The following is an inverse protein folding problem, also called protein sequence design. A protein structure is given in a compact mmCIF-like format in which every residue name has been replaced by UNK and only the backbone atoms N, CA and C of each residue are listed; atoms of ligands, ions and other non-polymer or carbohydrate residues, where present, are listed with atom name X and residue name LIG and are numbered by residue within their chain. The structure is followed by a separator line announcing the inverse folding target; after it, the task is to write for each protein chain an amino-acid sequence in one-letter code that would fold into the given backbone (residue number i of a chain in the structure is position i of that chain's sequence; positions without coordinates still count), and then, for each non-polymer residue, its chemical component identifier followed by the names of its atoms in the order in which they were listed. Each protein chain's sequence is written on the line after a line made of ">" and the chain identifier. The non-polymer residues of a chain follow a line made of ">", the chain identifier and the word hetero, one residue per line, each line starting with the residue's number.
data_IF_685326836494
#
_entry.id   IF_685326836494
#
_cell.length_a   1.000
_cell.length_b   1.000
_cell.length_c   1.000
_cell.angle_alpha   90.00
_cell.angle_beta   90.00
_cell.angle_gamma   90.00
#
_symmetry.space_group_name_H-M   'P 1'
#
loop_
_entity.id
_entity.type
_entity.pdbx_description
1 polymer ?
#
# COMPACT_ATOMS: atom_id res chain seq x y z
N UNK A 1 9.14 70.13 -66.07
CA UNK A 1 8.81 68.45 -65.27
C UNK A 1 10.24 68.57 -64.34
N UNK A 2 9.73 68.68 -62.88
CA UNK A 2 11.21 68.44 -61.80
C UNK A 2 11.75 67.04 -61.83
N UNK A 3 13.53 67.42 -62.41
CA UNK A 3 13.62 65.96 -62.66
C UNK A 3 13.67 65.42 -61.56
N UNK A 4 13.60 64.49 -61.22
CA UNK A 4 14.00 63.37 -59.75
C UNK A 4 15.04 63.54 -59.42
N UNK A 5 15.78 64.44 -58.67
CA UNK A 5 17.60 63.70 -58.13
C UNK A 5 17.82 63.03 -57.44
N UNK A 6 16.85 61.91 -57.02
CA UNK A 6 17.30 60.58 -56.10
C UNK A 6 18.04 59.98 -56.96
N UNK A 7 19.71 59.70 -56.54
CA UNK A 7 20.04 58.31 -57.42
C UNK A 7 19.17 57.42 -57.77
N UNK A 8 19.54 56.70 -58.81
CA UNK A 8 19.13 55.55 -59.09
C UNK A 8 19.77 54.53 -58.30
N UNK A 9 19.18 53.73 -57.64
CA UNK A 9 20.14 52.72 -57.14
C UNK A 9 19.31 51.31 -57.38
N UNK A 10 20.24 50.15 -57.51
CA UNK A 10 19.86 48.59 -57.71
C UNK A 10 20.12 47.44 -56.83
N UNK A 11 18.63 47.17 -56.92
CA UNK A 11 17.79 46.27 -55.87
C UNK A 11 18.07 44.79 -56.48
N UNK A 12 18.20 44.05 -55.52
CA UNK A 12 17.72 42.60 -55.87
C UNK A 12 16.54 42.25 -55.84
N UNK A 13 15.68 40.97 -55.77
CA UNK A 13 14.82 39.95 -55.66
C UNK A 13 14.20 40.50 -54.05
N UNK A 14 14.69 41.00 -53.43
CA UNK A 14 14.29 41.28 -51.95
C UNK A 14 14.06 42.48 -51.84
N UNK A 15 14.36 43.54 -52.63
CA UNK A 15 14.08 44.91 -52.48
C UNK A 15 15.71 46.04 -51.67
N UNK A 16 16.53 44.95 -51.67
CA UNK A 16 17.76 45.58 -50.58
C UNK A 16 18.82 46.18 -51.48
N UNK A 17 19.70 46.48 -51.79
CA UNK A 17 21.15 47.06 -52.26
C UNK A 17 21.95 46.00 -52.08
N UNK A 18 22.23 45.63 -53.36
CA UNK A 18 24.01 44.29 -53.17
C UNK A 18 24.66 44.83 -53.70
N UNK A 19 25.77 44.71 -52.99
CA UNK A 19 26.95 44.91 -52.94
C UNK A 19 28.00 43.95 -53.41
N UNK A 20 27.37 42.48 -52.80
CA UNK A 20 28.02 41.43 -52.94
C UNK A 20 27.24 40.52 -53.96
N UNK A 21 27.85 40.11 -54.88
CA UNK A 21 27.07 38.82 -55.35
C UNK A 21 27.30 37.42 -55.67
N UNK A 22 26.59 36.40 -54.87
CA UNK A 22 27.07 35.32 -54.25
C UNK A 22 27.02 34.13 -55.72
N UNK A 23 28.67 33.24 -55.95
CA UNK A 23 28.28 32.59 -57.25
C UNK A 23 27.59 31.51 -56.49
N UNK A 24 25.74 30.88 -57.21
CA UNK A 24 25.40 30.39 -56.74
C UNK A 24 25.55 29.13 -57.61
N UNK A 25 25.06 27.71 -56.99
CA UNK A 25 25.41 26.75 -57.56
C UNK A 25 24.21 26.38 -59.16
N UNK A 26 25.07 26.02 -59.69
CA UNK A 26 24.44 25.25 -60.94
C UNK A 26 24.23 26.87 -62.27
N UNK A 27 25.14 27.55 -61.92
CA UNK A 27 25.16 29.04 -62.55
C UNK A 27 23.70 29.71 -62.86
N UNK A 28 23.27 29.79 -62.20
CA UNK A 28 22.16 30.49 -61.51
C UNK A 28 22.18 32.40 -62.11
N UNK A 29 21.71 32.76 -63.06
CA UNK A 29 21.76 33.98 -63.27
C UNK A 29 21.91 35.30 -62.33
N UNK A 30 22.41 36.13 -61.72
CA UNK A 30 21.87 37.22 -60.79
C UNK A 30 21.30 38.45 -61.35
N UNK A 31 20.55 38.91 -60.67
CA UNK A 31 19.29 39.83 -61.37
C UNK A 31 19.29 40.76 -60.49
N UNK A 32 19.50 42.21 -60.97
CA UNK A 32 19.34 43.69 -60.40
C UNK A 32 18.29 44.35 -60.78
N UNK A 33 17.40 44.94 -60.39
CA UNK A 33 16.38 46.18 -60.87
C UNK A 33 16.33 47.33 -60.18
N UNK A 34 16.76 48.51 -61.10
CA UNK A 34 16.53 49.86 -60.67
C UNK A 34 15.46 50.16 -59.69
N UNK A 35 15.85 51.12 -58.77
CA UNK A 35 14.89 51.71 -58.06
C UNK A 35 13.67 52.72 -59.22
N UNK A 36 12.27 52.47 -58.51
CA UNK A 36 11.35 52.82 -59.46
C UNK A 36 11.37 54.44 -59.88
N UNK A 37 11.83 55.07 -61.35
CA UNK A 37 11.44 56.14 -61.55
C UNK A 37 10.15 56.15 -63.05
N UNK A 38 9.69 57.33 -62.55
CA UNK A 38 8.38 57.60 -63.42
C UNK A 38 8.73 58.48 -64.76
N UNK A 39 10.05 58.71 -65.36
CA UNK A 39 10.85 59.56 -66.31
C UNK A 39 11.71 58.79 -67.22
N UNK A 40 11.85 57.52 -67.10
CA UNK A 40 12.69 56.76 -67.53
C UNK A 40 12.48 56.50 -68.92
N UNK A 41 13.03 56.42 -70.42
CA UNK A 41 12.77 56.00 -71.55
C UNK A 41 13.27 54.36 -72.08
N UNK A 42 14.69 54.58 -71.52
CA UNK A 42 15.68 53.00 -72.30
C UNK A 42 16.56 52.86 -70.99
N UNK A 43 17.44 51.72 -70.75
CA UNK A 43 18.15 51.78 -70.27
C UNK A 43 19.49 50.87 -71.33
N UNK A 44 20.54 51.08 -70.94
CA UNK A 44 21.56 50.63 -71.75
C UNK A 44 22.59 50.09 -70.99
N UNK A 45 23.94 49.80 -71.23
CA UNK A 45 25.32 49.47 -71.25
C UNK A 45 25.92 50.66 -71.48
N UNK A 46 26.83 51.40 -70.87
CA UNK A 46 27.54 52.03 -71.11
C UNK A 46 29.14 51.82 -71.78
N UNK A 47 28.69 51.81 -73.23
CA UNK A 47 30.20 51.12 -73.43
C UNK A 47 31.42 52.74 -73.75
N UNK A 48 30.78 53.80 -72.90
CA UNK A 48 32.10 54.57 -73.49
C UNK A 48 33.04 54.14 -72.34
N UNK A 49 32.48 53.66 -71.27
CA UNK A 49 33.85 53.20 -69.88
C UNK A 49 34.32 52.13 -70.31
N UNK A 50 35.68 52.21 -70.17
CA UNK A 50 36.46 50.80 -70.15
C UNK A 50 36.50 49.89 -69.16
N UNK A 51 35.67 50.10 -68.52
CA UNK A 51 35.29 49.51 -66.84
C UNK A 51 35.29 48.02 -66.89
N UNK A 52 35.89 46.52 -66.34
CA UNK A 52 35.38 45.15 -66.73
C UNK A 52 34.12 45.39 -65.99
N UNK A 53 33.51 43.98 -66.80
CA UNK A 53 32.66 43.94 -66.34
C UNK A 53 32.05 42.47 -66.37
N UNK A 54 31.02 41.46 -65.72
CA UNK A 54 30.78 40.33 -65.60
C UNK A 54 30.19 40.03 -66.84
N UNK A 55 31.46 38.80 -67.19
CA UNK A 55 30.94 38.05 -68.41
C UNK A 55 29.65 37.91 -68.54
N UNK A 56 29.03 37.60 -70.00
CA UNK A 56 27.17 37.38 -70.05
C UNK A 56 26.49 38.70 -69.38
N UNK A 57 26.86 39.79 -69.09
CA UNK A 57 26.22 40.70 -68.25
C UNK A 57 25.03 41.45 -69.71
N UNK A 58 24.24 41.15 -69.23
CA UNK A 58 22.89 41.72 -70.12
C UNK A 58 22.30 43.29 -69.35
N UNK A 59 21.44 44.26 -69.91
CA UNK A 59 20.30 44.74 -69.26
C UNK A 59 19.25 44.38 -70.19
N UNK A 60 17.74 44.69 -69.53
CA UNK A 60 16.77 44.79 -70.11
C UNK A 60 16.45 46.57 -70.45
N UNK A 61 16.35 46.71 -71.89
CA UNK A 61 16.62 47.96 -72.44
C UNK A 61 14.96 48.78 -71.65
N UNK A 62 13.79 47.90 -71.47
CA UNK A 62 12.96 48.83 -70.64
C UNK A 62 13.03 48.65 -68.81
N UNK A 63 13.04 47.62 -68.83
CA UNK A 63 13.26 47.42 -67.41
C UNK A 63 14.45 47.81 -66.07
N UNK A 64 15.57 47.85 -67.16
CA UNK A 64 16.65 48.46 -66.41
C UNK A 64 17.50 47.46 -65.58
N UNK A 65 16.50 45.66 -65.55
CA UNK A 65 17.18 44.89 -65.16
C UNK A 65 18.51 44.68 -65.66
N UNK A 66 19.48 44.17 -64.67
CA UNK A 66 21.00 43.68 -65.45
C UNK A 66 20.81 42.62 -64.88
N UNK A 67 21.21 41.25 -65.58
CA UNK A 67 21.55 40.41 -65.28
C UNK A 67 22.83 39.60 -65.73
N UNK A 68 23.09 38.84 -64.71
CA UNK A 68 25.15 38.10 -64.96
C UNK A 68 24.79 36.77 -64.72
N UNK A 69 25.62 36.07 -65.03
CA UNK A 69 25.84 35.02 -64.74
C UNK A 69 27.51 35.03 -63.77
N UNK A 70 27.91 34.90 -62.28
CA UNK A 70 28.80 35.32 -62.27
C UNK A 70 29.65 33.19 -62.43
N UNK A 71 31.22 33.50 -62.55
CA UNK A 71 31.53 31.92 -62.63
C UNK A 71 33.28 32.09 -61.38
N UNK A 72 33.39 30.88 -61.25
CA UNK A 72 34.46 30.69 -60.29
C UNK A 72 35.60 31.46 -60.04
N UNK A 73 35.91 31.77 -61.42
CA UNK A 73 37.35 33.11 -61.64
C UNK A 73 37.04 34.10 -61.17
N UNK A 74 35.73 34.51 -60.97
CA UNK A 74 35.31 36.32 -60.23
C UNK A 74 35.23 36.09 -58.88
N UNK A 75 35.08 34.85 -57.92
CA UNK A 75 35.21 34.80 -56.94
C UNK A 75 36.43 36.55 -56.07
N UNK A 76 35.86 37.08 -55.72
CA UNK A 76 36.74 38.14 -55.26
C UNK A 76 36.62 39.49 -55.89
N UNK A 77 36.91 38.87 -56.88
CA UNK A 77 36.62 40.47 -57.55
C UNK A 77 35.22 41.44 -57.68
N UNK A 78 35.88 42.65 -57.95
CA UNK A 78 34.73 43.78 -57.90
C UNK A 78 34.53 44.48 -59.09
N UNK A 79 33.42 44.31 -60.07
CA UNK A 79 33.22 45.27 -61.03
C UNK A 79 32.47 46.42 -60.89
N UNK A 80 32.66 47.14 -61.66
CA UNK A 80 31.98 48.83 -62.08
C UNK A 80 30.73 48.56 -63.09
N UNK A 81 29.87 48.01 -63.12
CA UNK A 81 28.52 48.21 -64.30
C UNK A 81 28.44 49.00 -64.69
N UNK A 82 28.55 49.65 -65.44
CA UNK A 82 28.08 50.88 -65.96
C UNK A 82 27.06 51.05 -66.78
N UNK A 83 25.90 52.09 -66.36
CA UNK A 83 24.89 51.78 -67.10
C UNK A 83 24.10 53.21 -67.65
N UNK A 84 24.01 53.34 -68.99
CA UNK A 84 23.46 54.57 -69.44
C UNK A 84 21.81 54.49 -69.33
N UNK A 85 21.89 55.45 -68.60
CA UNK A 85 20.04 56.04 -68.23
C UNK A 85 19.44 57.14 -69.17
N UNK A 86 18.33 56.49 -70.22
CA UNK A 86 18.05 57.70 -71.25
C UNK A 86 16.52 57.91 -70.42
N UNK A 87 16.63 59.11 -70.45
CA UNK A 87 15.02 60.11 -70.14
C UNK A 87 14.12 60.30 -71.28
N UNK A 88 13.32 60.23 -70.99
CA UNK A 88 11.75 61.03 -72.20
C UNK A 88 12.48 62.61 -72.44
N UNK A 89 13.28 62.85 -72.09
CA UNK A 89 13.53 64.84 -72.53
C UNK A 89 14.78 64.30 -73.30
N UNK A 90 15.59 63.34 -73.90
CA UNK A 90 16.43 62.61 -74.04
C UNK A 90 17.75 63.09 -73.56
N UNK A 91 17.95 63.63 -72.75
CA UNK A 91 18.83 63.64 -71.36
C UNK A 91 19.45 62.37 -71.09
N UNK A 92 20.96 62.10 -71.00
CA UNK A 92 21.04 60.64 -70.59
C UNK A 92 21.88 61.00 -69.35
N UNK A 93 22.25 60.19 -68.40
CA UNK A 93 23.22 59.91 -67.54
C UNK A 93 23.68 58.79 -67.23
N UNK A 94 25.38 58.37 -66.97
CA UNK A 94 25.72 57.31 -66.61
C UNK A 94 25.59 57.08 -65.28
N UNK A 95 25.33 55.69 -64.72
CA UNK A 95 25.61 55.50 -63.49
C UNK A 95 26.02 53.99 -63.49
N UNK A 96 27.70 54.37 -62.01
CA UNK A 96 28.46 52.89 -62.06
C UNK A 96 27.62 52.25 -60.91
N UNK A 97 27.60 50.99 -60.86
CA UNK A 97 27.17 50.55 -59.85
C UNK A 97 28.51 49.45 -59.46
N UNK A 98 28.64 49.25 -58.22
CA UNK A 98 29.84 48.45 -57.83
C UNK A 98 29.29 47.05 -57.41
N UNK A 99 29.62 46.13 -57.98
CA UNK A 99 29.02 44.73 -58.01
C UNK A 99 30.71 43.58 -57.40
N UNK A 100 30.70 43.28 -56.48
CA UNK A 100 31.86 42.15 -55.79
C UNK A 100 31.14 40.66 -55.98
N UNK A 101 31.98 39.81 -56.58
CA UNK A 101 31.13 38.26 -56.80
C UNK A 101 32.11 38.28 -55.25
N UNK A 102 31.37 37.12 -54.62
CA UNK A 102 31.72 36.42 -53.68
C UNK A 102 31.01 34.89 -53.89
N UNK A 103 31.85 33.99 -52.85
CA UNK A 103 31.68 32.81 -52.74
C UNK A 103 30.10 32.66 -51.96
N UNK A 104 28.79 31.87 -52.69
CA UNK A 104 28.12 31.53 -51.69
C UNK A 104 28.14 31.24 -50.18
N UNK A 105 27.28 31.50 -49.52
CA UNK A 105 27.70 30.76 -47.93
C UNK A 105 26.59 29.56 -48.46
N UNK A 106 27.00 28.49 -47.12
CA UNK A 106 26.31 27.58 -46.96
C UNK A 106 24.76 27.54 -46.91
N UNK A 107 24.23 28.22 -46.17
CA UNK A 107 22.96 28.77 -46.35
C UNK A 107 22.31 29.02 -47.87
N UNK A 108 22.87 29.74 -48.52
CA UNK A 108 22.72 29.57 -49.89
C UNK A 108 23.22 28.54 -50.82
N UNK A 109 23.95 27.64 -50.58
CA UNK A 109 23.91 26.42 -51.51
C UNK A 109 22.66 24.99 -51.16
N UNK A 110 23.14 25.24 -49.94
CA UNK A 110 22.08 23.93 -48.81
C UNK A 110 20.87 24.43 -48.50
N UNK A 111 20.05 24.82 -48.74
CA UNK A 111 19.22 25.28 -47.88
C UNK A 111 18.28 24.42 -47.27
N UNK A 112 17.82 24.30 -46.05
CA UNK A 112 17.02 23.77 -45.18
C UNK A 112 15.67 23.73 -45.50
N UNK A 113 15.48 22.34 -45.41
CA UNK A 113 13.90 22.41 -46.02
C UNK A 113 13.01 21.65 -44.29
N UNK A 114 11.94 22.51 -44.09
CA UNK A 114 11.56 21.45 -43.06
C UNK A 114 10.27 20.79 -43.33
N UNK A 115 9.77 20.02 -42.10
CA UNK A 115 8.91 18.63 -42.02
C UNK A 115 8.15 18.75 -41.01
N UNK A 116 6.72 18.59 -41.07
CA UNK A 116 5.65 18.19 -40.01
C UNK A 116 6.44 17.14 -38.81
N UNK A 117 6.43 17.69 -37.51
CA UNK A 117 6.44 16.43 -36.88
C UNK A 117 6.21 16.29 -35.65
N UNK A 118 6.06 15.23 -35.20
CA UNK A 118 5.41 14.86 -33.78
C UNK A 118 5.80 14.76 -32.30
N UNK A 119 5.27 14.83 -31.67
CA UNK A 119 5.94 14.62 -30.26
C UNK A 119 5.01 14.09 -29.25
N UNK A 120 5.26 13.36 -28.01
CA UNK A 120 4.46 13.21 -27.16
C UNK A 120 3.67 14.57 -25.96
N UNK A 121 2.58 14.78 -25.73
CA UNK A 121 2.27 15.97 -25.11
C UNK A 121 3.01 16.35 -23.78
N UNK A 122 3.33 17.92 -24.06
CA UNK A 122 4.06 18.25 -22.94
C UNK A 122 5.84 17.97 -23.02
N UNK A 123 6.02 17.18 -23.69
CA UNK A 123 7.47 16.79 -24.37
C UNK A 123 8.23 17.76 -26.03
N UNK A 124 9.44 18.51 -25.52
CA UNK A 124 9.77 19.13 -26.64
C UNK A 124 10.63 18.32 -27.26
N UNK A 125 10.31 18.13 -28.61
CA UNK A 125 11.34 17.15 -29.99
C UNK A 125 12.68 18.48 -29.74
N UNK A 126 13.96 17.38 -30.15
CA UNK A 126 14.70 17.74 -30.72
C UNK A 126 14.75 18.86 -31.77
N UNK A 127 15.42 19.38 -32.45
CA UNK A 127 15.31 20.84 -33.00
C UNK A 127 15.68 20.19 -34.54
N UNK A 128 16.84 19.52 -34.27
CA UNK A 128 16.61 18.55 -35.99
C UNK A 128 15.66 17.57 -36.77
N UNK A 129 14.82 17.02 -36.02
CA UNK A 129 13.45 16.82 -36.38
C UNK A 129 13.20 17.33 -37.12
N UNK A 130 13.05 18.53 -37.05
CA UNK A 130 12.17 19.16 -37.96
C UNK A 130 12.69 19.63 -39.18
N UNK A 131 13.37 18.98 -39.62
CA UNK A 131 14.75 19.48 -41.02
C UNK A 131 14.88 17.92 -41.42
N UNK A 132 14.14 18.24 -43.00
CA UNK A 132 13.79 16.94 -43.99
C UNK A 132 15.11 16.59 -44.37
N UNK A 133 16.30 17.73 -44.34
CA UNK A 133 17.19 17.26 -45.63
C UNK A 133 18.57 17.23 -44.76
N UNK A 134 18.57 17.32 -43.65
CA UNK A 134 19.51 16.83 -42.76
C UNK A 134 20.91 16.14 -42.95
N UNK A 135 21.11 15.27 -44.09
CA UNK A 135 21.56 14.08 -44.59
C UNK A 135 22.62 15.15 -45.70
N UNK A 136 21.83 16.10 -46.33
CA UNK A 136 22.43 16.66 -47.51
C UNK A 136 22.99 18.06 -46.89
N UNK A 137 22.78 18.56 -45.98
CA UNK A 137 23.71 19.42 -45.18
C UNK A 137 24.85 19.40 -44.88
N UNK A 138 26.16 20.21 -44.99
CA UNK A 138 27.39 20.24 -44.62
C UNK A 138 27.59 19.67 -43.47
N UNK A 139 28.77 18.90 -43.10
CA UNK A 139 28.71 17.94 -41.90
C UNK A 139 29.51 19.07 -41.10
N UNK A 140 28.96 19.15 -39.39
CA UNK A 140 29.06 20.23 -38.72
C UNK A 140 28.03 21.20 -38.63
N UNK A 141 26.96 21.11 -38.99
CA UNK A 141 25.64 21.38 -39.16
C UNK A 141 25.16 21.67 -37.71
N UNK A 142 24.31 22.50 -37.57
CA UNK A 142 23.57 22.45 -36.05
C UNK A 142 22.18 23.01 -36.48
N UNK A 143 21.40 22.54 -35.45
CA UNK A 143 20.25 22.86 -35.00
C UNK A 143 19.47 23.18 -33.22
N UNK A 144 18.70 23.88 -33.70
CA UNK A 144 18.47 24.53 -32.46
C UNK A 144 16.80 25.28 -32.42
N UNK A 145 16.33 25.54 -31.46
CA UNK A 145 15.08 25.94 -31.96
C UNK A 145 15.29 27.66 -31.37
N UNK A 146 14.77 28.68 -31.93
CA UNK A 146 14.61 30.05 -31.95
C UNK A 146 14.28 30.19 -30.60
N UNK A 147 13.03 29.47 -29.83
CA UNK A 147 12.67 29.94 -29.20
C UNK A 147 12.22 28.56 -28.40
N UNK A 148 12.38 27.94 -27.10
CA UNK A 148 12.46 27.04 -26.65
C UNK A 148 10.74 26.72 -26.91
N UNK A 149 9.98 25.98 -28.03
CA UNK A 149 8.70 25.57 -28.14
C UNK A 149 7.72 25.23 -26.72
N UNK A 150 7.23 25.68 -26.60
CA UNK A 150 5.76 25.63 -25.65
C UNK A 150 5.02 24.39 -25.81
N UNK A 151 5.19 23.22 -25.68
CA UNK A 151 4.29 22.17 -26.28
C UNK A 151 2.91 21.67 -25.19
N UNK A 152 1.65 21.70 -26.07
CA UNK A 152 0.57 21.33 -25.36
C UNK A 152 0.84 19.94 -24.45
N UNK A 153 0.03 20.33 -23.28
CA UNK A 153 0.08 19.17 -22.45
C UNK A 153 -1.36 18.12 -22.36
N UNK A 154 -1.51 18.39 -23.76
CA UNK A 154 -2.97 17.24 -24.34
C UNK A 154 -2.10 16.94 -25.91
N UNK A 155 -2.65 15.79 -26.29
CA UNK A 155 -2.82 15.55 -27.67
C UNK A 155 -3.49 16.30 -28.36
N UNK A 156 -3.06 15.71 -29.95
CA UNK A 156 -4.00 16.29 -31.05
C UNK A 156 -3.84 18.05 -31.10
N UNK A 157 -2.80 18.33 -30.77
CA UNK A 157 -2.81 20.12 -30.88
C UNK A 157 -1.74 20.21 -31.85
N UNK A 158 -1.80 21.24 -32.72
CA UNK A 158 -0.33 21.42 -33.32
C UNK A 158 -0.09 23.11 -32.88
N UNK A 159 1.21 23.08 -33.02
CA UNK A 159 1.85 24.16 -32.72
C UNK A 159 2.73 24.83 -34.07
N UNK A 160 3.17 25.77 -34.82
CA UNK A 160 4.40 26.17 -35.01
C UNK A 160 5.62 26.52 -34.29
N UNK A 161 6.78 26.01 -34.64
CA UNK A 161 7.80 26.88 -34.05
C UNK A 161 9.17 26.65 -34.78
N UNK A 162 9.96 27.96 -35.08
CA UNK A 162 11.04 28.21 -35.91
C UNK A 162 12.50 27.20 -35.25
N UNK A 163 12.87 26.67 -36.48
CA UNK A 163 14.44 26.14 -36.42
C UNK A 163 15.30 26.70 -36.74
N UNK A 164 16.44 27.24 -35.93
CA UNK A 164 17.48 27.91 -36.49
C UNK A 164 18.86 26.69 -36.63
N UNK A 165 19.03 26.74 -38.60
CA UNK A 165 20.10 25.71 -38.58
C UNK A 165 21.61 26.61 -38.87
N UNK A 166 22.21 26.70 -38.43
CA UNK A 166 23.88 26.94 -38.68
C UNK A 166 24.51 26.08 -38.89
N UNK A 167 25.04 26.79 -39.80
CA UNK A 167 26.09 26.09 -41.00
C UNK A 167 27.78 26.08 -40.32
N UNK A 168 28.69 25.33 -40.97
CA UNK A 168 29.75 25.47 -40.78
C UNK A 168 30.68 26.77 -40.73
N UNK A 169 30.20 27.31 -42.29
CA UNK A 169 30.70 28.94 -42.45
C UNK A 169 29.83 29.83 -41.68
N UNK A 170 29.41 29.64 -40.63
CA UNK A 170 28.33 30.60 -39.68
C UNK A 170 27.11 31.25 -40.38
N UNK A 171 27.08 31.17 -41.58
CA UNK A 171 25.39 31.21 -42.13
C UNK A 171 24.58 30.54 -41.51
N UNK A 172 23.27 31.23 -41.70
CA UNK A 172 22.24 31.00 -41.22
C UNK A 172 20.75 30.43 -41.73
N UNK A 173 20.02 29.07 -42.07
CA UNK A 173 18.35 29.10 -42.04
C UNK A 173 17.43 29.25 -40.78
N UNK A 174 16.47 30.63 -41.30
CA UNK A 174 15.26 29.78 -40.41
C UNK A 174 14.19 29.50 -40.90
N UNK A 175 13.82 28.13 -40.54
CA UNK A 175 13.08 27.11 -40.77
C UNK A 175 11.97 27.06 -39.90
N UNK A 176 10.52 27.21 -40.58
CA UNK A 176 9.00 26.88 -39.53
C UNK A 176 8.51 25.26 -39.67
N UNK A 177 8.81 25.17 -38.51
CA UNK A 177 8.27 23.47 -38.42
C UNK A 177 7.27 23.04 -37.70
N UNK A 178 5.88 22.92 -37.98
CA UNK A 178 4.63 22.41 -37.23
C UNK A 178 4.88 21.12 -36.29
N UNK A 179 4.33 21.67 -35.35
CA UNK A 179 4.74 20.68 -34.20
C UNK A 179 3.31 19.70 -34.01
N UNK A 180 3.13 18.67 -33.98
CA UNK A 180 1.41 17.98 -33.39
C UNK A 180 2.15 16.81 -32.35
N UNK A 181 1.09 17.20 -31.18
CA UNK A 181 1.00 16.52 -29.80
C UNK A 181 0.45 15.40 -30.51
N UNK A 182 0.76 13.93 -29.44
CA UNK A 182 0.43 12.44 -29.24
C UNK A 182 0.21 12.25 -28.54
N UNK A 183 -0.22 11.22 -27.90
CA UNK A 183 -0.76 10.86 -26.78
C UNK A 183 0.65 10.61 -25.60
N UNK A 184 0.32 11.18 -24.38
CA UNK A 184 2.04 10.58 -23.70
C UNK A 184 1.87 9.71 -22.67
N UNK A 185 2.30 9.45 -21.57
CA UNK A 185 1.92 7.96 -20.93
C UNK A 185 0.80 8.52 -20.01
N UNK A 186 1.09 9.50 -19.19
CA UNK A 186 -0.01 9.93 -18.59
C UNK A 186 -1.51 9.79 -18.82
N UNK A 187 -1.58 10.48 -20.43
CA UNK A 187 -2.82 10.79 -21.00
C UNK A 187 -3.38 9.09 -21.29
N UNK A 188 -2.33 8.10 -21.89
CA UNK A 188 -2.67 7.09 -22.09
C UNK A 188 -3.02 5.91 -20.64
N UNK A 189 -2.72 6.49 -19.68
CA UNK A 189 -2.98 5.72 -18.29
C UNK A 189 -4.32 6.14 -17.87
N UNK A 190 -4.55 7.48 -17.79
CA UNK A 190 -6.16 8.08 -17.78
C UNK A 190 -7.07 7.44 -18.36
N UNK A 191 -6.26 7.36 -19.88
CA UNK A 191 -7.64 6.78 -20.57
C UNK A 191 -7.69 5.22 -20.45
N UNK A 192 -6.86 4.39 -19.69
CA UNK A 192 -6.66 2.74 -19.75
C UNK A 192 -7.47 2.72 -17.96
N UNK A 193 -7.36 4.10 -17.35
CA UNK A 193 -7.81 4.05 -15.88
C UNK A 193 -9.37 4.19 -15.71
N UNK A 194 -10.12 4.42 -16.28
CA UNK A 194 -11.48 4.95 -16.85
C UNK A 194 -12.26 3.72 -15.80
N UNK A 195 -13.17 4.15 -14.84
CA UNK A 195 -13.78 3.58 -14.10
C UNK A 195 -12.77 2.77 -12.69
N UNK A 196 -11.69 3.55 -12.45
CA UNK A 196 -10.69 2.95 -11.62
C UNK A 196 -9.97 2.04 -11.71
N UNK A 197 -10.23 1.12 -13.50
CA UNK A 197 -9.45 -0.12 -13.75
C UNK A 197 -8.09 -0.58 -13.60
N UNK A 198 -7.28 0.60 -13.19
CA UNK A 198 -5.96 0.32 -12.83
C UNK A 198 -5.34 1.04 -11.35
N UNK A 199 -6.59 1.41 -10.31
CA UNK A 199 -6.54 1.47 -9.21
C UNK A 199 -7.08 0.13 -8.20
N UNK A 200 -6.37 -0.25 -7.86
CA UNK A 200 -6.86 -1.26 -6.83
C UNK A 200 -7.22 -0.64 -5.17
N UNK A 201 -6.70 0.35 -5.06
CA UNK A 201 -6.79 0.81 -3.41
C UNK A 201 -5.71 0.51 -2.51
N UNK A 202 -5.80 1.13 -1.39
CA UNK A 202 -5.01 -0.09 -0.08
C UNK A 202 -6.03 -0.21 0.87
N UNK A 203 -5.82 -1.81 2.04
CA UNK A 203 -6.23 -1.90 3.24
C UNK A 203 -5.34 -1.86 4.19
N UNK A 204 -5.43 -0.95 5.20
CA UNK A 204 -4.70 -0.78 6.37
C UNK A 204 -5.25 -0.68 7.31
N UNK A 205 -4.75 -1.14 8.18
CA UNK A 205 -5.48 -1.20 10.16
C UNK A 205 -5.51 -0.30 10.71
N UNK A 206 -6.54 0.32 11.65
CA UNK A 206 -6.76 1.39 12.03
C UNK A 206 -5.21 2.01 13.17
N UNK A 207 -4.91 3.18 12.87
CA UNK A 207 -3.51 3.86 13.58
C UNK A 207 -2.67 3.55 12.30
N UNK A 208 -2.10 2.38 11.52
CA UNK A 208 -1.24 2.35 10.59
C UNK A 208 -0.85 3.20 10.15
N UNK A 209 0.53 3.65 10.39
CA UNK A 209 1.28 4.88 9.02
C UNK A 209 1.21 4.30 8.02
N UNK A 210 0.60 5.28 6.85
CA UNK A 210 0.66 5.10 5.56
C UNK A 210 1.86 6.44 5.33
N UNK A 211 3.00 5.45 4.35
CA UNK A 211 3.92 6.55 3.52
C UNK A 211 3.20 7.15 2.38
N UNK A 212 3.88 8.36 2.23
CA UNK A 212 3.10 8.89 0.52
C UNK A 212 3.62 8.09 -0.45
N UNK A 213 4.66 7.24 -0.11
CA UNK A 213 5.14 6.47 -1.70
C UNK A 213 4.05 5.08 -1.71
N UNK A 214 3.57 5.04 -0.47
CA UNK A 214 2.80 3.78 -0.36
C UNK A 214 1.59 3.51 -1.32
N UNK A 215 1.12 4.97 -2.24
CA UNK A 215 0.11 5.62 -3.34
C UNK A 215 0.50 4.06 -4.57
N UNK A 216 2.10 4.16 -4.90
CA UNK A 216 2.34 3.20 -5.62
C UNK A 216 1.80 1.95 -5.50
N UNK A 217 1.18 1.38 -4.02
CA UNK A 217 0.82 -0.07 -4.09
C UNK A 217 -0.66 -0.58 -4.69
N UNK A 218 -1.34 0.95 -4.38
CA UNK A 218 -2.59 1.10 -4.88
C UNK A 218 -2.78 0.98 -6.55
N UNK A 219 -1.73 1.12 -7.13
CA UNK A 219 -1.46 0.99 -8.60
C UNK A 219 -1.67 -0.36 -8.94
N UNK A 220 -2.21 -0.60 -9.92
CA UNK A 220 -2.27 -2.28 -11.07
C UNK A 220 -0.79 -2.00 -11.68
N UNK A 221 -0.25 -3.42 -11.78
CA UNK A 221 0.31 -3.31 -12.70
C UNK A 221 1.25 -1.78 -13.41
N UNK A 222 2.39 -1.41 -11.73
CA UNK A 222 3.05 -0.08 -12.66
C UNK A 222 3.78 -0.22 -13.48
N UNK A 223 4.72 -1.18 -13.90
CA UNK A 223 5.67 -1.09 -14.58
C UNK A 223 5.00 -1.37 -15.87
N UNK A 224 4.08 -2.09 -16.14
CA UNK A 224 2.99 -2.12 -17.33
C UNK A 224 2.45 -1.47 -17.88
N UNK A 225 2.36 0.09 -17.01
CA UNK A 225 1.63 1.10 -17.07
C UNK A 225 2.40 2.20 -17.36
N UNK A 226 3.64 2.02 -17.32
CA UNK A 226 5.13 2.67 -17.00
C UNK A 226 5.32 4.33 -16.09
N UNK A 227 4.64 3.57 -14.91
CA UNK A 227 4.54 4.42 -14.10
C UNK A 227 6.00 4.45 -13.29
N UNK A 228 6.76 5.42 -13.35
CA UNK A 228 7.46 5.22 -12.24
C UNK A 228 7.65 5.64 -10.83
N UNK A 229 6.34 6.73 -10.64
CA UNK A 229 6.34 6.52 -9.16
C UNK A 229 4.83 7.19 -8.53
N UNK A 230 4.24 6.98 -7.54
CA UNK A 230 2.79 7.60 -7.28
C UNK A 230 3.21 8.14 -5.72
N UNK A 231 2.75 9.08 -5.38
CA UNK A 231 3.06 9.68 -3.98
C UNK A 231 1.67 10.22 -3.77
N UNK A 232 1.25 10.37 -2.35
CA UNK A 232 -0.02 10.60 -1.91
C UNK A 232 0.18 12.27 -1.74
N UNK A 233 -0.77 13.12 -2.50
CA UNK A 233 -0.55 14.45 -1.76
C UNK A 233 -0.85 15.25 -0.95
N UNK A 234 -1.16 14.60 0.03
CA UNK A 234 -1.93 14.67 1.91
C UNK A 234 -1.20 13.34 2.35
N UNK A 235 -1.50 13.74 4.02
CA UNK A 235 -2.17 12.49 4.99
C UNK A 235 -2.82 11.60 5.01
N UNK A 236 -2.99 10.57 4.68
CA UNK A 236 -3.71 9.29 4.98
C UNK A 236 -4.27 9.24 6.41
N UNK A 237 -5.30 9.59 6.70
CA UNK A 237 -5.53 9.45 7.80
C UNK A 237 -6.74 7.80 8.36
N UNK A 238 -5.54 6.90 9.28
CA UNK A 238 -6.14 5.94 9.62
C UNK A 238 -6.78 5.82 10.57
N UNK A 239 -7.16 6.36 11.53
CA UNK A 239 -7.80 6.87 12.53
C UNK A 239 -9.19 6.37 12.72
N UNK A 240 -9.79 6.58 11.92
CA UNK A 240 -11.06 6.46 11.27
C UNK A 240 -11.36 4.71 10.62
N UNK A 241 -12.22 4.08 11.13
CA UNK A 241 -12.67 2.94 10.30
C UNK A 241 -13.67 3.56 9.45
N UNK A 242 -13.11 2.35 7.93
CA UNK A 242 -14.27 2.44 6.62
C UNK A 242 -12.82 3.36 5.30
N UNK A 243 -14.11 3.43 4.23
CA UNK A 243 -12.94 3.85 2.87
C UNK A 243 -13.14 5.20 3.04
N UNK A 244 -12.34 5.57 2.74
CA UNK A 244 -11.62 7.30 2.34
C UNK A 244 -11.37 7.47 0.81
N UNK A 245 -10.98 8.46 0.05
CA UNK A 245 -10.76 8.94 -1.06
C UNK A 245 -9.49 9.47 -1.02
N UNK A 246 -8.17 9.29 -1.41
CA UNK A 246 -6.91 10.75 -1.01
C UNK A 246 -6.17 10.90 -2.49
N UNK A 247 -6.34 12.07 -2.56
CA UNK A 247 -5.57 12.25 -4.43
C UNK A 247 -4.07 11.60 -3.96
N UNK A 248 -3.45 11.29 -4.94
CA UNK A 248 -2.07 11.04 -5.11
C UNK A 248 -1.82 11.04 -6.48
N UNK A 249 -0.62 11.72 -7.20
CA UNK A 249 -0.10 12.14 -7.93
C UNK A 249 1.01 11.02 -8.95
N UNK A 250 0.55 10.53 -9.88
CA UNK A 250 1.46 9.89 -10.80
C UNK A 250 2.24 10.20 -11.77
N UNK A 251 3.65 9.73 -11.53
CA UNK A 251 4.67 10.33 -12.30
C UNK A 251 4.85 9.17 -13.28
N UNK A 252 5.37 8.97 -14.67
CA UNK A 252 5.74 8.47 -15.37
C UNK A 252 7.02 8.54 -15.76
N UNK A 253 7.61 7.53 -16.63
CA UNK A 253 9.18 7.30 -17.32
C UNK A 253 9.21 8.35 -18.14
N UNK A 254 8.03 8.99 -18.91
CA UNK A 254 8.53 10.21 -19.84
C UNK A 254 8.21 11.44 -19.37
N UNK A 255 8.53 11.72 -17.83
CA UNK A 255 8.28 12.85 -16.95
C UNK A 255 6.74 13.30 -17.08
N UNK A 256 5.73 12.91 -17.57
CA UNK A 256 4.10 13.18 -17.87
C UNK A 256 3.75 12.26 -16.24
N UNK A 257 2.71 13.36 -15.56
CA UNK A 257 1.79 13.26 -14.37
C UNK A 257 0.55 13.47 -14.73
N UNK A 258 0.12 12.33 -14.00
CA UNK A 258 -1.52 13.07 -13.70
C UNK A 258 -1.72 12.79 -12.19
N UNK A 259 -2.71 13.02 -11.42
CA UNK A 259 -3.88 13.10 -10.44
C UNK A 259 -4.68 11.85 -10.47
N UNK A 260 -4.67 11.12 -9.30
CA UNK A 260 -5.60 10.09 -9.38
C UNK A 260 -5.68 9.91 -8.01
N UNK A 261 -7.13 9.39 -7.46
CA UNK A 261 -8.34 9.39 -6.40
C UNK A 261 -8.17 8.11 -5.78
N UNK A 262 -6.98 7.62 -5.10
CA UNK A 262 -7.16 6.27 -4.11
C UNK A 262 -7.73 5.92 -3.52
N UNK A 263 -8.40 4.84 -3.50
CA UNK A 263 -9.38 4.43 -2.06
C UNK A 263 -8.49 3.62 -1.03
N UNK A 264 -8.91 3.98 0.06
CA UNK A 264 -8.14 3.51 1.15
C UNK A 264 -9.06 3.03 2.32
N UNK A 265 -9.00 1.63 2.67
CA UNK A 265 -10.12 0.94 3.67
C UNK A 265 -9.39 0.89 5.00
N UNK A 266 -9.78 1.51 6.02
CA UNK A 266 -9.24 1.77 7.44
C UNK A 266 -9.89 0.44 7.91
N UNK A 267 -9.71 -0.50 7.97
CA UNK A 267 -10.03 -1.83 9.46
C UNK A 267 -9.89 -2.09 10.53
N UNK A 268 -10.38 -2.16 11.90
CA UNK A 268 -10.74 -2.09 12.81
C UNK A 268 -9.18 -3.32 12.97
N UNK A 269 -8.44 -3.29 14.20
CA UNK A 269 -7.04 -3.95 14.36
C UNK A 269 -8.13 -5.81 14.46
N UNK A 270 -7.70 -6.51 14.25
CA UNK A 270 -8.26 -8.10 15.00
C UNK A 270 -7.67 -8.40 16.48
N UNK A 271 -8.63 -8.61 17.01
CA UNK A 271 -8.38 -8.58 18.30
C UNK A 271 -7.71 -10.44 18.78
N UNK A 272 -7.18 -10.02 19.81
CA UNK A 272 -6.79 -11.64 20.28
C UNK A 272 -8.01 -12.86 20.29
N UNK A 273 -9.24 -12.05 21.02
CA UNK A 273 -10.67 -12.84 20.85
C UNK A 273 -11.31 -13.27 19.60
N UNK A 274 -10.31 -12.55 18.52
CA UNK A 274 -11.08 -13.36 17.32
C UNK A 274 -9.64 -14.14 16.52
N UNK A 275 -8.65 -13.47 17.28
CA UNK A 275 -7.28 -14.80 16.61
C UNK A 275 -7.58 -16.12 17.62
N UNK A 276 -7.36 -16.55 18.66
CA UNK A 276 -7.31 -17.31 19.54
C UNK A 276 -9.13 -17.88 20.08
N UNK A 277 -9.06 -19.49 19.70
CA UNK A 277 -10.25 -19.80 20.51
C UNK A 277 -10.25 -21.19 21.09
N UNK A 278 -11.06 -20.64 22.34
CA UNK A 278 -10.45 -21.72 23.62
C UNK A 278 -11.37 -22.76 23.48
N UNK A 279 -10.50 -24.06 23.92
CA UNK A 279 -10.91 -25.21 23.30
C UNK A 279 -11.34 -26.05 25.05
N UNK A 280 -12.73 -26.35 25.36
CA UNK A 280 -13.61 -26.88 26.87
C UNK A 280 -12.89 -28.07 26.88
N UNK A 281 -12.68 -28.48 28.07
CA UNK A 281 -12.87 -29.92 29.03
C UNK A 281 -13.55 -30.20 29.90
N UNK A 282 -14.53 -31.17 29.95
CA UNK A 282 -15.27 -31.48 30.95
C UNK A 282 -14.03 -31.44 32.51
N UNK A 283 -15.03 -31.00 33.67
CA UNK A 283 -14.14 -30.96 35.01
C UNK A 283 -14.67 -32.05 35.73
N UNK A 284 -14.31 -32.66 36.13
CA UNK A 284 -14.49 -33.46 37.12
C UNK A 284 -14.26 -33.23 38.54
N UNK A 285 -15.43 -33.10 39.63
CA UNK A 285 -15.04 -32.52 40.81
C UNK A 285 -16.22 -34.07 41.63
N UNK A 286 -15.15 -34.32 42.97
CA UNK A 286 -16.11 -34.76 44.18
C UNK A 286 -17.09 -34.11 44.50
N UNK A 287 -18.40 -34.79 44.55
CA UNK A 287 -19.32 -34.46 45.11
C UNK A 287 -19.61 -34.03 46.51
N UNK A 288 -20.16 -32.78 46.50
CA UNK A 288 -20.12 -32.04 47.34
C UNK A 288 -18.92 -31.47 47.83
N UNK A 289 -18.04 -31.48 47.01
CA UNK A 289 -16.61 -30.83 47.08
C UNK A 289 -16.25 -29.84 46.88
N UNK A 290 -15.02 -28.94 46.49
CA UNK A 290 -14.69 -27.72 45.86
C UNK A 290 -14.24 -27.30 44.34
N UNK A 291 -15.05 -26.72 43.96
CA UNK A 291 -14.87 -26.33 42.25
C UNK A 291 -13.74 -25.99 42.18
N UNK A 292 -12.79 -26.45 41.08
CA UNK A 292 -11.23 -25.96 40.83
C UNK A 292 -11.73 -24.35 40.41
N UNK A 293 -10.42 -23.96 39.62
CA UNK A 293 -10.12 -22.55 39.13
C UNK A 293 -10.87 -22.76 37.48
N UNK A 294 -11.16 -22.09 37.10
CA UNK A 294 -11.47 -22.28 35.50
C UNK A 294 -10.66 -22.00 34.57
N UNK A 295 -9.68 -22.42 34.65
CA UNK A 295 -8.48 -22.58 33.90
C UNK A 295 -8.25 -24.37 33.72
N UNK A 296 -8.87 -24.99 34.82
CA UNK A 296 -8.75 -26.39 34.48
C UNK A 296 -9.96 -26.89 33.46
N UNK A 297 -10.81 -25.94 33.10
CA UNK A 297 -12.04 -26.11 32.44
C UNK A 297 -11.16 -25.95 30.75
N UNK A 298 -9.61 -25.15 30.53
CA UNK A 298 -9.39 -24.86 29.50
C UNK A 298 -8.69 -25.82 29.05
N UNK A 299 -8.75 -26.23 27.80
CA UNK A 299 -8.08 -27.85 27.52
C UNK A 299 -6.28 -26.92 26.84
N UNK A 300 -6.85 -26.20 25.76
CA UNK A 300 -5.41 -25.18 25.13
C UNK A 300 -5.54 -23.80 25.43
N UNK A 301 -4.85 -24.00 27.20
CA UNK A 301 -5.08 -22.71 27.99
C UNK A 301 -3.24 -22.27 27.65
N UNK A 302 -2.39 -23.18 27.26
CA UNK A 302 -0.98 -23.23 27.08
C UNK A 302 -0.87 -22.53 25.84
N UNK A 303 -1.41 -22.74 24.85
CA UNK A 303 -1.45 -22.29 23.55
C UNK A 303 -2.43 -20.75 23.51
N UNK A 304 -2.78 -20.09 24.75
CA UNK A 304 -3.30 -18.94 24.62
C UNK A 304 -1.58 -17.86 24.68
N UNK A 305 -2.54 -16.06 24.03
CA UNK A 305 -1.01 -15.59 24.23
C UNK A 305 -0.76 -15.15 26.37
N UNK A 306 0.55 -15.07 26.43
CA UNK A 306 1.17 -14.63 27.43
C UNK A 306 0.38 -13.76 27.87
N UNK A 307 -0.25 -13.54 29.17
CA UNK A 307 -1.26 -12.02 30.27
C UNK A 307 -2.54 -12.58 30.03
N UNK A 308 -2.92 -13.43 29.19
CA UNK A 308 -4.47 -14.34 29.29
C UNK A 308 -4.77 -14.49 30.82
N UNK A 309 -5.91 -14.04 30.78
CA UNK A 309 -6.72 -14.43 32.72
C UNK A 309 -7.92 -15.35 32.26
N UNK A 310 -8.00 -16.03 32.94
CA UNK A 310 -9.10 -17.57 32.70
C UNK A 310 -9.77 -17.51 34.03
N UNK A 311 -11.18 -17.10 34.06
CA UNK A 311 -11.95 -16.94 35.65
C UNK A 311 -13.33 -17.23 35.16
N UNK A 312 -13.78 -17.47 36.40
CA UNK A 312 -15.71 -17.92 35.83
C UNK A 312 -16.18 -16.71 35.87
N UNK A 313 -16.82 -16.38 34.76
CA UNK A 313 -17.83 -15.36 34.42
C UNK A 313 -19.22 -15.98 34.97
N UNK A 314 -19.64 -16.96 35.20
CA UNK A 314 -20.51 -17.81 35.77
C UNK A 314 -20.18 -18.67 36.37
N UNK A 315 -19.99 -19.13 37.78
CA UNK A 315 -19.80 -19.91 38.76
C UNK A 315 -20.83 -21.25 38.28
N UNK A 316 -20.56 -22.40 38.09
CA UNK A 316 -21.15 -23.51 37.77
C UNK A 316 -21.76 -23.95 39.32
N UNK A 317 -22.85 -24.66 39.86
CA UNK A 317 -22.96 -25.09 41.37
C UNK A 317 -21.94 -26.11 41.39
N UNK A 318 -21.55 -26.39 42.59
CA UNK A 318 -21.27 -27.76 42.78
C UNK A 318 -21.90 -29.08 42.92
N UNK A 319 -21.90 -29.88 42.01
CA UNK A 319 -22.75 -31.46 42.05
C UNK A 319 -22.63 -31.59 43.23
N UNK A 320 -23.69 -31.98 43.97
CA UNK A 320 -23.94 -32.32 44.99
C UNK A 320 -24.12 -34.12 45.46
N UNK A 321 -24.23 -34.45 44.08
CA UNK A 321 -24.19 -36.53 44.02
C UNK A 321 -23.23 -36.64 42.62
N UNK A 322 -23.01 -37.90 42.99
CA UNK A 322 -22.00 -38.44 41.89
C UNK A 322 -22.87 -38.69 40.79
N UNK A 323 -22.36 -38.70 39.57
CA UNK A 323 -22.98 -38.55 38.14
C UNK A 323 -23.91 -37.10 37.84
N UNK A 324 -24.17 -36.27 38.78
CA UNK A 324 -24.81 -34.75 38.60
C UNK A 324 -24.00 -34.10 38.12
N UNK A 325 -24.14 -33.30 37.01
CA UNK A 325 -23.71 -32.13 36.04
C UNK A 325 -24.45 -30.96 36.12
N UNK A 326 -23.08 -29.56 36.11
CA UNK A 326 -23.64 -28.96 36.39
C UNK A 326 -22.49 -27.77 34.71
N UNK A 327 -23.47 -26.59 34.78
CA UNK A 327 -22.76 -25.71 33.73
C UNK A 327 -22.38 -24.53 34.26
N UNK A 328 -20.99 -23.93 34.19
CA UNK A 328 -20.41 -22.72 34.15
C UNK A 328 -20.36 -21.65 32.86
N UNK A 329 -19.80 -20.78 32.74
CA UNK A 329 -19.15 -20.46 31.74
C UNK A 329 -18.19 -19.33 31.96
N UNK A 330 -16.82 -20.23 31.10
CA UNK A 330 -15.63 -19.67 31.48
C UNK A 330 -15.40 -18.62 30.67
N UNK A 331 -14.76 -17.19 31.38
CA UNK A 331 -14.16 -15.79 30.62
C UNK A 331 -12.32 -15.64 30.48
N UNK A 332 -12.28 -16.04 29.20
CA UNK A 332 -10.90 -15.69 28.73
C UNK A 332 -10.80 -14.54 28.19
N UNK A 333 -9.88 -13.53 28.73
CA UNK A 333 -9.35 -11.92 28.74
C UNK A 333 -8.25 -12.33 28.38
N UNK A 334 -7.94 -11.56 27.03
CA UNK A 334 -6.83 -11.47 26.64
C UNK A 334 -6.11 -10.06 26.49
N UNK A 335 -4.51 -10.28 26.72
CA UNK A 335 -4.06 -9.00 27.19
C UNK A 335 -4.07 -7.39 26.51
N UNK A 336 -4.55 -7.61 25.03
CA UNK A 336 -5.18 -6.71 24.44
C UNK A 336 -6.77 -5.76 24.41
N UNK A 337 -7.18 -6.64 25.77
CA UNK A 337 -8.21 -6.03 26.65
C UNK A 337 -9.36 -6.84 25.93
N UNK A 338 -9.29 -7.60 24.69
CA UNK A 338 -10.84 -8.48 24.11
C UNK A 338 -10.93 -9.60 25.18
N UNK A 339 -12.11 -10.26 25.06
CA UNK A 339 -12.22 -11.24 25.95
C UNK A 339 -14.01 -12.32 24.69
N UNK A 340 -13.39 -13.47 25.67
CA UNK A 340 -14.59 -14.83 25.01
C UNK A 340 -15.27 -15.39 25.68
N UNK A 341 -16.09 -16.05 25.77
CA UNK A 341 -16.89 -16.79 26.95
C UNK A 341 -17.19 -18.11 26.45
N UNK A 342 -16.88 -19.04 27.20
CA UNK A 342 -17.37 -20.39 26.62
C UNK A 342 -17.85 -21.60 27.81
N UNK A 343 -18.73 -22.03 27.18
CA UNK A 343 -19.31 -22.91 28.39
C UNK A 343 -18.59 -24.41 28.48
N UNK A 344 -18.50 -24.86 30.12
CA UNK A 344 -17.81 -25.82 30.84
C UNK A 344 -18.66 -26.71 31.48
N UNK A 345 -18.67 -27.85 31.08
CA UNK A 345 -19.58 -29.02 32.32
C UNK A 345 -18.39 -29.29 33.38
N UNK A 346 -18.81 -29.45 34.44
CA UNK A 346 -18.67 -30.21 35.87
C UNK A 346 -19.38 -31.13 36.33
N UNK A 347 -18.75 -32.19 36.28
CA UNK A 347 -19.57 -33.47 36.64
C UNK A 347 -18.94 -34.14 38.12
N UNK A 348 -19.74 -34.48 38.60
CA UNK A 348 -19.68 -34.85 40.08
C UNK A 348 -19.06 -36.23 39.80
N UNK A 349 -18.36 -36.29 40.38
CA UNK A 349 -17.67 -38.01 41.28
C UNK A 349 -17.86 -38.70 41.89
N UNK A 350 -17.99 -39.87 42.34
CA UNK A 350 -18.03 -40.40 43.71
C UNK A 350 -16.74 -39.63 44.53
N UNK A 351 -17.12 -39.04 45.81
CA UNK A 351 -16.25 -38.33 47.20
C UNK A 351 -15.48 -39.31 47.04
N UNK A 352 -14.14 -39.36 47.38
CA UNK A 352 -12.93 -40.21 47.71
C UNK A 352 -12.87 -40.38 49.17
N UNK A 353 -13.91 -40.96 50.00
CA UNK A 353 -13.95 -41.47 51.09
C UNK A 353 -13.66 -42.81 50.96
N UNK A 354 -12.29 -43.26 51.45
CA UNK A 354 -12.15 -44.76 51.67
C UNK A 354 -13.49 -45.17 52.51
N UNK A 355 -13.83 -46.60 52.44
CA UNK A 355 -14.67 -46.84 52.52
C UNK A 355 -14.44 -47.31 54.69
N UNK A 356 -14.87 -46.90 55.61
CA UNK A 356 -14.54 -46.92 56.94
C UNK A 356 -14.27 -48.65 57.57
N UNK A 357 -14.00 -48.60 58.62
CA UNK A 357 -14.20 -49.82 58.75
C UNK A 357 -15.66 -50.25 60.07
N UNK A 358 -15.77 -49.03 60.10
CA UNK A 358 -17.36 -49.03 60.43
C UNK A 358 -18.44 -49.22 59.45
N UNK A 359 -18.15 -48.90 58.41
CA UNK A 359 -19.20 -49.34 57.02
C UNK A 359 -19.31 -50.98 57.08
N UNK A 360 -17.81 -51.55 57.18
CA UNK A 360 -17.90 -52.74 56.67
C UNK A 360 -18.10 -53.53 57.95
N UNK A 361 -18.18 -53.23 59.10
CA UNK A 361 -18.37 -54.53 60.47
C UNK A 361 -19.56 -53.85 60.70
N UNK A 362 -20.62 -55.13 61.03
CA UNK A 362 -21.45 -54.54 61.78
C UNK A 362 -21.57 -55.72 62.67
N UNK A 363 -21.78 -54.81 64.56
CA UNK A 363 -21.65 -55.58 65.62
C UNK A 363 -22.94 -56.03 65.69
N UNK A 364 -22.79 -57.28 66.36
CA UNK A 364 -24.13 -58.16 66.92
C UNK A 364 -24.04 -58.45 68.93
N UNK A 365 -25.37 -57.84 68.91
CA UNK A 365 -25.00 -58.24 70.31
C UNK A 365 -25.96 -58.91 71.22
N UNK A 366 -25.72 -59.39 72.48
CA UNK A 366 -26.19 -60.33 72.59
C UNK A 366 -26.37 -59.93 74.35
N UNK A 367 -27.09 -60.45 75.28
CA UNK A 367 -27.78 -60.36 76.78
C UNK A 367 -27.18 -60.53 77.28
N UNK A 368 -26.41 -59.49 78.68
CA UNK A 368 -25.80 -59.93 79.69
C UNK A 368 -26.41 -60.57 80.91
N UNK A 369 -26.54 -61.48 81.41
CA UNK A 369 -26.72 -61.75 82.59
C UNK A 369 -26.09 -61.48 83.82
N UNK A 370 -26.38 -60.75 84.76
CA UNK A 370 -25.73 -60.46 86.17
C UNK A 370 -26.28 -60.54 87.28
N UNK A 371 -25.76 -60.48 88.22
CA UNK A 371 -26.51 -60.62 89.86
C UNK A 371 -27.31 -59.84 90.29
N UNK A 372 -28.10 -59.54 90.54
CA UNK A 372 -29.07 -58.98 90.98
C UNK A 372 -28.57 -57.82 92.20
N UNK A 373 -28.13 -56.81 92.20
CA UNK A 373 -27.27 -55.95 93.31
C UNK A 373 -25.43 -55.95 92.79
N UNK A 374 -25.05 -57.07 91.99
CA UNK A 374 -23.51 -57.51 91.74
C UNK A 374 -23.16 -55.84 90.98
N UNK A 375 -21.77 -56.48 89.98
CA UNK A 375 -21.18 -55.28 89.13
C UNK A 375 -21.38 -55.85 87.91
N UNK A 376 -21.60 -54.42 87.36
CA UNK A 376 -21.50 -54.99 85.57
C UNK A 376 -20.29 -55.18 84.53
N UNK A 377 -20.50 -56.08 83.74
CA UNK A 377 -18.99 -56.66 83.38
C UNK A 377 -18.63 -55.31 82.57
N UNK A 378 -17.46 -56.04 81.64
CA UNK A 378 -17.13 -55.34 80.50
C UNK A 378 -18.15 -55.10 79.35
N UNK A 379 -18.03 -54.28 78.79
CA UNK A 379 -18.84 -53.29 77.43
C UNK A 379 -18.84 -55.02 76.42
N UNK A 380 -17.74 -55.51 76.63
CA UNK A 380 -17.40 -56.04 75.58
C UNK A 380 -18.04 -57.90 75.41
N UNK A 381 -18.62 -57.89 76.50
CA UNK A 381 -19.40 -59.52 76.70
C UNK A 381 -20.79 -59.22 76.32
N UNK A 382 -20.94 -57.73 76.11
CA UNK A 382 -22.30 -57.94 74.94
C UNK A 382 -22.24 -58.21 73.69
N UNK A 383 -21.34 -58.21 73.10
CA UNK A 383 -20.73 -58.32 71.78
C UNK A 383 -20.84 -59.74 71.45
N UNK A 384 -21.72 -60.75 70.51
CA UNK A 384 -21.27 -61.61 70.69
C UNK A 384 -20.26 -61.90 69.27
N UNK A 385 -20.37 -61.59 67.83
CA UNK A 385 -19.58 -61.92 66.92
C UNK A 385 -18.49 -60.74 67.17
N UNK A 386 -17.71 -60.65 68.47
CA UNK A 386 -16.91 -60.18 68.44
C UNK A 386 -15.49 -60.41 68.14
N UNK A 387 -15.08 -62.00 67.86
CA UNK A 387 -13.83 -62.51 66.93
C UNK A 387 -14.35 -62.12 65.59
N UNK A 388 -15.39 -61.93 65.37
CA UNK A 388 -15.91 -61.67 63.65
C UNK A 388 -14.72 -59.98 63.31
N UNK A 389 -14.75 -58.98 64.71
CA UNK A 389 -14.12 -57.68 64.26
C UNK A 389 -12.80 -57.91 63.81
N UNK A 390 -12.37 -56.83 63.17
CA UNK A 390 -10.76 -56.16 62.80
C UNK A 390 -9.76 -56.74 64.49
N UNK A 391 -8.97 -56.65 64.55
CA UNK A 391 -8.03 -56.63 65.44
C UNK A 391 -7.69 -55.20 65.85
N UNK A 392 -7.43 -54.79 66.95
CA UNK A 392 -7.48 -53.47 67.32
C UNK A 392 -8.18 -52.36 68.01
N UNK A 393 -9.49 -53.29 67.38
CA UNK A 393 -10.66 -52.23 67.80
C UNK A 393 -10.78 -51.87 69.62
N UNK A 394 -11.16 -51.04 70.20
CA UNK A 394 -11.85 -51.00 71.73
C UNK A 394 -13.41 -51.11 71.60
N UNK A 395 -13.70 -51.61 72.49
CA UNK A 395 -15.28 -51.92 72.94
C UNK A 395 -15.21 -51.21 74.55
N UNK A 396 -16.38 -50.37 74.40
CA UNK A 396 -16.84 -49.25 75.96
C UNK A 396 -18.06 -49.15 76.20
N UNK A 397 -18.37 -48.88 77.23
CA UNK A 397 -19.94 -48.47 77.21
C UNK A 397 -20.21 -47.14 76.68
N UNK A 398 -20.71 -46.60 76.14
CA UNK A 398 -21.03 -45.28 75.40
C UNK A 398 -22.30 -44.55 76.33
N UNK A 399 -22.76 -45.53 76.55
CA UNK A 399 -24.12 -45.47 77.64
C UNK A 399 -24.26 -46.74 78.91
N UNK A 400 -23.52 -46.11 79.78
CA UNK A 400 -23.42 -47.48 80.81
C UNK A 400 -24.74 -47.81 81.48
N UNK A 401 -25.38 -49.10 81.50
CA UNK A 401 -26.57 -49.71 81.90
C UNK A 401 -26.84 -49.34 83.84
N UNK A 402 -28.14 -49.18 84.24
CA UNK A 402 -28.31 -49.53 85.37
C UNK A 402 -28.00 -50.76 85.97
N UNK A 403 -27.48 -51.35 87.14
CA UNK A 403 -27.19 -52.34 87.30
C UNK A 403 -28.68 -53.07 87.68
N UNK A 404 -28.98 -54.26 87.03
CA UNK A 404 -30.49 -54.77 88.03
C UNK A 404 -30.50 -54.80 89.22
N UNK A 405 -31.51 -54.37 90.12
CA UNK A 405 -31.07 -55.13 91.51
C UNK A 405 -32.50 -55.75 92.11
N UNK A 406 -33.45 -56.85 91.03
CA UNK A 406 -33.98 -57.36 91.45
C UNK A 406 -34.38 -58.59 90.24
N UNK A 407 -34.16 -59.79 90.59
CA UNK A 407 -33.79 -61.01 89.94
C UNK A 407 -35.22 -61.16 88.22
N UNK A 408 -34.52 -61.21 86.99
CA UNK A 408 -36.10 -60.39 86.00
C UNK A 408 -35.56 -59.03 85.56
N UNK A 409 -35.29 -58.32 86.52
CA UNK A 409 -35.10 -57.12 85.80
C UNK A 409 -33.70 -57.12 84.49
N UNK A 410 -34.78 -56.13 83.97
CA UNK A 410 -33.78 -55.73 82.23
C UNK A 410 -33.35 -53.75 82.42
N UNK A 411 -32.61 -54.22 81.73
CA UNK A 411 -31.75 -52.55 81.94
C UNK A 411 -31.05 -52.55 80.29
N UNK A 412 -31.11 -51.86 79.58
CA UNK A 412 -30.24 -51.25 78.42
C UNK A 412 -29.13 -50.32 78.74
N UNK A 413 -28.06 -50.82 77.83
CA UNK A 413 -26.92 -50.01 77.52
C UNK A 413 -26.67 -49.91 76.72
N UNK A 414 -25.77 -48.45 75.93
CA UNK A 414 -24.96 -48.72 74.32
C UNK A 414 -23.41 -48.72 74.62
N UNK A 415 -22.76 -49.84 73.73
CA UNK A 415 -21.76 -50.18 73.58
C UNK A 415 -20.95 -49.18 72.64
N UNK A 416 -19.85 -48.95 72.89
CA UNK A 416 -19.26 -48.02 71.31
C UNK A 416 -18.36 -49.14 70.90
N UNK A 417 -18.19 -49.27 69.43
CA UNK A 417 -16.65 -50.27 69.18
C UNK A 417 -16.30 -48.99 68.29
N UNK A 418 -15.38 -48.92 68.40
CA UNK A 418 -13.97 -48.20 67.49
C UNK A 418 -13.36 -48.80 67.16
N UNK A 419 -12.82 -48.42 65.81
CA UNK A 419 -11.60 -49.04 65.24
C UNK A 419 -10.30 -48.20 64.80
N UNK A 420 -10.10 -48.86 64.23
CA UNK A 420 -8.21 -48.94 63.66
C UNK A 420 -7.67 -47.63 63.02
N UNK A 421 -8.90 -47.46 62.29
CA UNK A 421 -8.77 -45.97 61.49
C UNK A 421 -9.41 -44.80 61.81
N UNK A 422 -10.05 -44.98 63.41
CA UNK A 422 -10.84 -43.79 63.75
C UNK A 422 -12.21 -43.99 63.55
N UNK A 423 -12.40 -44.86 63.06
CA UNK A 423 -14.04 -44.71 62.41
C UNK A 423 -14.44 -45.58 63.76
N UNK A 424 -16.70 -45.32 63.63
CA UNK A 424 -16.83 -46.02 65.13
C UNK A 424 -18.40 -46.50 64.96
N UNK A 425 -18.85 -47.20 65.74
CA UNK A 425 -20.16 -47.83 65.55
C UNK A 425 -20.84 -48.15 67.17
N UNK A 426 -22.09 -47.76 67.15
CA UNK A 426 -22.55 -48.15 68.97
C UNK A 426 -23.90 -48.88 68.54
N UNK A 427 -24.17 -49.51 69.39
CA UNK A 427 -24.90 -50.64 69.42
C UNK A 427 -25.85 -50.87 71.06
N UNK A 428 -26.98 -50.80 71.02
CA UNK A 428 -27.80 -51.82 71.86
C UNK A 428 -27.37 -52.93 72.77
N UNK A 429 -27.16 -52.80 74.06
CA UNK A 429 -27.23 -54.36 74.69
C UNK A 429 -27.85 -54.31 76.11
N UNK A 430 -28.86 -55.38 76.22
CA UNK A 430 -30.17 -55.35 77.39
C UNK A 430 -28.97 -56.34 78.39
N UNK A 431 -29.22 -55.92 79.54
CA UNK A 431 -28.66 -56.70 80.66
C UNK A 431 -29.24 -56.72 81.57
N UNK A 432 -29.26 -58.04 82.10
CA UNK A 432 -30.60 -59.01 82.94
C UNK A 432 -30.34 -59.47 84.24
N UNK A 433 -31.16 -58.98 85.21
CA UNK A 433 -30.52 -59.54 86.66
C UNK A 433 -30.82 -61.25 86.70
N UNK A 434 -30.31 -61.59 87.13
CA UNK A 434 -30.31 -63.30 87.96
C UNK A 434 -30.33 -63.14 89.29
N UNK A 435 -30.55 -64.60 89.93
CA UNK A 435 -30.40 -64.59 91.35
C UNK A 435 -29.12 -64.68 91.33
N UNK A 436 -28.70 -63.56 92.80
CA UNK A 436 -27.66 -63.65 93.50
C UNK A 436 -27.03 -65.09 93.90
N UNK A 437 -25.80 -65.56 93.15
CA UNK A 437 -25.25 -66.86 94.00
C UNK A 437 -24.96 -66.35 95.31
N UNK A 438 -26.04 -67.09 96.17
CA UNK A 438 -25.76 -67.66 97.57
C UNK A 438 -25.55 -67.54 98.44
N UNK A 439 -26.36 -67.21 99.39
CA UNK A 439 -25.91 -68.07 101.03
C UNK A 439 -27.28 -68.57 101.52
N UNK A 440 -27.38 -69.49 101.47
CA UNK A 440 -28.15 -70.93 102.02
C UNK A 440 -28.27 -70.09 103.45
N UNK A 441 -29.03 -69.93 104.32
CA UNK A 441 -28.33 -69.52 105.84
C UNK A 441 -30.26 -69.96 106.27
N UNK A 442 -29.99 -71.55 106.94
CA UNK A 442 -30.64 -72.57 107.24
C UNK A 442 -31.44 -71.78 108.84
N UNK A 443 -32.32 -71.87 109.03
CA UNK A 443 -33.19 -71.00 110.23
C UNK A 443 -34.54 -70.98 110.21
N UNK A 444 -35.77 -70.94 110.54
CA UNK A 444 -36.45 -72.33 111.68
C UNK A 444 -37.70 -72.44 110.98
N UNK A 445 -37.77 -73.53 111.59
CA UNK A 445 -39.01 -74.71 111.76
C UNK A 445 -40.01 -74.87 110.45
#
# INVERSE_FOLDING_TARGET
>A
MVRSTKPITFLNAEGQEVTNVPLLANGQAFTLQPSSSSSIATYALDTQTNDEIPEGTTINPQTGAISFIPTADEVGKTYNVPVLVRYADFSQMSVTIPVKVVAATDAQQYPAVGQDITTPAGIVPPAEKGIKNTAELPEGTKYSWENKPIIPNESGKTINSTVVVTYPDGSQDKVDVPITTTENEAEKFDNNNKDNALISGLTVTQGEKVAPSDALKAIKDPDANNVKSATFNENVNTNNIGRQFYPATVTFNDGSTTTVNIPVTVQAPITDADKYKPETQPIDVPAGGQLPDASTGIKNKDDLPSGTTIDWDKKPAVPTKPGEKTEGTVKVTYPDGSSTTVPVEVNGTEPSGKETDADKYKPETQPIDVPAGGQLPDASTGIKNKDDLPSGITIDWDKKPAVPTKPGEKTEGTVKVTYPDGSSTTVPVEVNGTEPSGKETDADK
#
